data_IF_767614591608
#
_entry.id   IF_767614591608
#
_cell.length_a   1.000
_cell.length_b   1.000
_cell.length_c   1.000
_cell.angle_alpha   90.00
_cell.angle_beta   90.00
_cell.angle_gamma   90.00
#
_symmetry.space_group_name_H-M   'P 1'
#
loop_
_entity.id
_entity.type
_entity.pdbx_description
1 polymer ?
#
# COMPACT_ATOMS: atom_id res chain seq x y z
N UNK A 1 -28.32 -5.10 -11.54
CA UNK A 1 -27.66 -5.20 -11.57
C UNK A 1 -26.48 -4.35 -10.52
N UNK A 2 -26.63 -4.44 -10.06
CA UNK A 2 -25.63 -4.10 -9.51
C UNK A 2 -24.29 -4.23 -10.67
N UNK A 3 -23.89 -3.16 -10.51
CA UNK A 3 -22.47 -2.79 -10.97
C UNK A 3 -21.77 -2.86 -9.69
N UNK A 4 -21.20 -4.10 -9.45
CA UNK A 4 -20.25 -4.38 -7.65
C UNK A 4 -19.06 -3.20 -8.56
N UNK A 5 -18.49 -3.65 -9.58
CA UNK A 5 -17.45 -3.07 -9.48
C UNK A 5 -16.89 -1.13 -10.13
N UNK A 6 -17.90 -0.47 -9.76
CA UNK A 6 -18.54 0.83 -9.83
C UNK A 6 -17.53 1.64 -9.75
N UNK A 7 -16.65 2.43 -10.47
CA UNK A 7 -15.78 3.00 -10.17
C UNK A 7 -16.02 3.59 -9.06
N UNK A 8 -16.93 4.40 -8.63
CA UNK A 8 -18.00 5.29 -7.60
C UNK A 8 -17.96 4.59 -6.48
N UNK A 9 -17.59 3.46 -6.27
CA UNK A 9 -17.45 2.62 -4.72
C UNK A 9 -15.78 2.33 -4.46
N UNK A 10 -15.19 2.73 -5.49
CA UNK A 10 -14.24 2.04 -5.51
C UNK A 10 -13.26 3.13 -4.35
N UNK A 11 -12.39 3.00 -3.88
CA UNK A 11 -11.65 3.60 -2.21
C UNK A 11 -10.12 3.38 -3.28
N UNK A 12 -9.55 4.95 -3.38
CA UNK A 12 -8.23 4.90 -3.77
C UNK A 12 -7.59 5.42 -2.38
N UNK A 13 -6.24 4.96 -1.85
CA UNK A 13 -5.57 4.75 -1.43
C UNK A 13 -4.47 5.44 -1.75
N UNK A 14 -3.64 6.39 -1.35
CA UNK A 14 -2.01 6.76 -1.49
C UNK A 14 -1.27 7.19 -0.25
N UNK A 15 -0.05 6.32 -0.37
CA UNK A 15 1.01 6.68 1.08
C UNK A 15 1.98 7.23 0.44
N UNK A 16 2.83 7.86 1.50
CA UNK A 16 3.85 8.40 1.33
C UNK A 16 4.90 7.96 2.15
N UNK A 17 6.30 7.26 1.90
CA UNK A 17 7.18 6.84 2.92
C UNK A 17 8.52 7.14 2.70
N UNK A 18 9.23 7.97 4.00
CA UNK A 18 10.79 7.71 3.70
C UNK A 18 11.17 7.07 4.62
N UNK A 19 12.17 6.66 4.20
CA UNK A 19 12.75 5.60 5.11
C UNK A 19 13.89 6.37 5.97
N UNK A 20 14.11 5.74 7.13
CA UNK A 20 15.58 5.52 7.89
C UNK A 20 16.66 6.02 7.24
N UNK A 21 17.57 6.65 7.00
CA UNK A 21 18.66 5.94 6.56
C UNK A 21 19.71 5.24 7.04
N UNK A 22 20.12 4.14 6.15
CA UNK A 22 20.21 2.51 6.40
C UNK A 22 19.64 1.68 6.25
N UNK A 23 18.33 1.84 6.14
CA UNK A 23 17.42 0.85 6.10
C UNK A 23 16.64 0.82 4.99
N UNK A 24 17.35 1.51 3.70
CA UNK A 24 16.94 1.53 2.43
C UNK A 24 16.79 -0.45 2.09
N UNK A 25 18.04 -0.92 2.33
CA UNK A 25 17.71 -2.42 1.68
C UNK A 25 16.80 -3.14 2.86
N UNK A 26 16.85 -3.45 3.44
CA UNK A 26 15.63 -3.87 4.29
C UNK A 26 14.36 -3.74 4.15
N UNK A 27 13.75 -2.47 3.43
CA UNK A 27 12.65 -2.20 3.20
C UNK A 27 12.33 -2.64 2.49
N UNK A 28 13.11 -2.08 0.63
CA UNK A 28 13.49 -2.58 -0.44
C UNK A 28 12.95 -4.18 -0.25
N UNK A 29 13.53 -5.17 0.70
CA UNK A 29 12.98 -6.78 0.26
C UNK A 29 11.72 -6.88 0.88
N UNK A 30 11.40 -6.24 1.99
CA UNK A 30 10.31 -6.44 2.94
C UNK A 30 9.33 -5.95 1.49
N UNK A 31 9.45 -4.75 0.98
CA UNK A 31 8.05 -4.54 -0.12
C UNK A 31 8.07 -5.74 -1.61
N UNK A 32 9.02 -6.31 -2.08
CA UNK A 32 9.26 -7.06 -2.78
C UNK A 32 8.65 -8.31 -2.11
N UNK A 33 8.60 -8.49 -1.10
CA UNK A 33 8.24 -9.34 -0.47
C UNK A 33 6.53 -9.36 0.13
N UNK A 34 5.96 -7.91 -0.09
CA UNK A 34 4.82 -7.59 0.23
C UNK A 34 4.10 -7.30 -0.98
N UNK A 35 4.47 -6.83 -1.89
CA UNK A 35 3.36 -6.59 -2.83
C UNK A 35 2.91 -7.66 -4.21
N UNK A 36 3.56 -8.74 -4.21
CA UNK A 36 2.43 -9.80 -4.97
C UNK A 36 1.84 -10.13 -3.77
N UNK A 37 1.70 -10.65 -2.51
CA UNK A 37 0.54 -10.42 -1.81
C UNK A 37 -0.42 -9.86 -1.87
N UNK A 38 -0.69 -8.32 -1.62
CA UNK A 38 -1.31 -7.80 -1.74
C UNK A 38 -1.75 -7.22 -2.92
N UNK A 39 -1.12 -7.49 -3.97
CA UNK A 39 -1.95 -7.68 -5.47
C UNK A 39 -3.14 -8.99 -5.80
N UNK A 40 -2.79 -9.94 -4.46
CA UNK A 40 -3.56 -11.03 -5.03
C UNK A 40 -5.03 -11.11 -4.10
N UNK A 41 -5.22 -9.60 -3.45
CA UNK A 41 -6.13 -9.83 -1.98
C UNK A 41 -7.55 -9.63 -2.78
N UNK A 42 -8.86 -10.33 -2.88
CA UNK A 42 -9.75 -10.21 -4.18
C UNK A 42 -10.01 -8.94 -3.88
N UNK A 43 -10.15 -8.15 -2.92
CA UNK A 43 -10.63 -6.67 -3.03
C UNK A 43 -9.86 -5.37 -3.61
N UNK A 44 -8.69 -6.40 -3.65
CA UNK A 44 -7.65 -5.10 -5.03
C UNK A 44 -7.89 -5.18 -6.19
N UNK A 45 -8.01 -3.92 -6.57
CA UNK A 45 -7.98 -3.50 -7.87
C UNK A 45 -7.19 -3.61 -8.81
N UNK A 46 -5.88 -2.57 -7.92
CA UNK A 46 -4.41 -2.31 -8.37
C UNK A 46 -3.72 -1.67 -7.02
N UNK A 47 -2.87 -2.25 -7.17
CA UNK A 47 -1.82 -2.19 -6.40
C UNK A 47 -0.15 -1.73 -6.75
N UNK A 48 0.02 -0.34 -6.24
CA UNK A 48 1.47 -0.53 -6.93
C UNK A 48 2.39 -0.05 -6.21
N UNK A 49 3.64 0.17 -6.21
CA UNK A 49 4.74 0.47 -5.04
C UNK A 49 5.80 1.34 -6.16
N UNK A 50 6.04 2.67 -5.40
CA UNK A 50 6.72 3.09 -6.42
C UNK A 50 8.17 3.67 -5.80
N UNK A 51 9.30 3.65 -6.19
CA UNK A 51 10.32 4.28 -5.59
C UNK A 51 10.72 5.66 -6.23
N UNK A 52 10.84 6.64 -5.30
CA UNK A 52 11.72 8.44 -6.44
C UNK A 52 13.14 8.10 -6.86
N UNK A 53 13.17 8.19 -7.74
CA UNK A 53 14.58 8.03 -8.87
C UNK A 53 15.81 8.87 -7.93
N UNK A 54 15.03 10.23 -7.65
CA UNK A 54 16.43 10.90 -7.23
C UNK A 54 16.57 10.98 -5.79
N UNK A 55 15.62 10.26 -4.51
CA UNK A 55 15.37 10.23 -3.70
C UNK A 55 15.32 8.34 -3.18
N UNK A 56 16.00 7.73 -3.52
CA UNK A 56 15.29 5.96 -3.12
C UNK A 56 14.90 5.39 -2.17
N UNK A 57 15.50 7.18 -1.19
CA UNK A 57 14.22 6.62 0.37
C UNK A 57 12.98 6.98 0.46
N UNK A 58 12.71 7.81 -0.83
CA UNK A 58 10.96 7.99 -0.90
C UNK A 58 10.26 6.89 -1.88
N UNK A 59 9.24 6.10 -1.00
CA UNK A 59 8.28 5.68 -2.06
C UNK A 59 6.95 6.36 -2.21
N UNK A 60 6.09 5.96 -2.97
CA UNK A 60 4.87 6.43 -2.99
C UNK A 60 4.08 5.08 -3.60
N UNK A 61 3.20 5.19 -2.82
CA UNK A 61 1.89 3.52 -3.16
C UNK A 61 0.40 4.58 -3.75
N UNK A 62 0.04 3.34 -4.89
CA UNK A 62 -1.02 3.70 -5.52
C UNK A 62 -1.98 2.66 -4.94
N UNK A 63 -2.99 2.86 -4.35
CA UNK A 63 -3.91 1.69 -4.36
C UNK A 63 -5.47 1.80 -4.96
N UNK A 64 -5.75 1.04 -5.05
CA UNK A 64 -7.50 1.02 -5.63
C UNK A 64 -7.73 -0.44 -5.26
N UNK A 65 -9.09 -0.26 -4.27
CA UNK A 65 -9.71 -0.90 -3.23
C UNK A 65 -10.95 -1.31 -4.35
N UNK A 66 -11.80 -2.30 -4.16
CA UNK A 66 -13.39 -2.05 -4.38
C UNK A 66 -13.96 -1.73 -3.74
N UNK A 67 -13.47 -0.96 -2.54
CA UNK A 67 -14.74 -0.43 -1.27
C UNK A 67 -13.92 -0.52 -0.21
N UNK A 68 -14.44 0.38 0.55
CA UNK A 68 -13.99 0.73 2.18
C UNK A 68 -13.81 -0.71 3.21
N UNK A 69 -14.63 -1.58 2.16
CA UNK A 69 -14.33 -3.00 3.01
C UNK A 69 -13.40 -3.93 2.78
N UNK A 70 -12.88 -3.68 1.44
CA UNK A 70 -11.68 -4.63 0.75
C UNK A 70 -10.70 -3.78 1.81
N UNK A 71 -10.30 -2.50 2.07
CA UNK A 71 -9.31 -1.45 2.74
C UNK A 71 -9.55 -2.52 3.89
N UNK A 72 -10.24 -2.18 4.74
CA UNK A 72 -10.01 -2.89 5.70
C UNK A 72 -9.84 -4.30 6.20
N UNK A 73 -10.17 -5.05 4.86
CA UNK A 73 -9.89 -6.30 5.23
C UNK A 73 -8.33 -6.19 4.48
N UNK A 74 -7.71 -5.63 3.81
CA UNK A 74 -6.37 -5.55 3.46
C UNK A 74 -5.56 -5.38 4.33
N UNK A 75 -6.08 -4.86 5.61
CA UNK A 75 -5.51 -4.02 7.01
C UNK A 75 -5.44 -5.49 8.19
N UNK A 76 -5.87 -6.43 7.61
CA UNK A 76 -6.63 -7.38 8.58
C UNK A 76 -5.81 -8.50 7.93
N UNK A 77 -4.97 -8.50 6.75
CA UNK A 77 -4.18 -9.41 6.21
C UNK A 77 -2.73 -9.87 7.10
N UNK A 78 -2.24 -11.30 6.92
CA UNK A 78 -1.05 -11.60 7.95
C UNK A 78 0.02 -10.49 7.17
N UNK A 79 -0.10 -10.65 5.65
CA UNK A 79 1.00 -10.28 4.89
C UNK A 79 1.16 -8.61 5.62
N UNK A 80 0.10 -7.73 5.29
CA UNK A 80 0.47 -6.42 6.23
C UNK A 80 0.57 -6.61 7.56
N UNK A 81 0.04 -6.54 8.49
CA UNK A 81 0.18 -7.25 9.99
C UNK A 81 2.08 -7.32 10.11
N UNK A 82 2.51 -8.57 9.48
CA UNK A 82 3.59 -8.74 8.94
C UNK A 82 4.53 -8.20 9.25
N UNK A 83 4.50 -7.80 7.46
CA UNK A 83 5.19 -7.27 6.87
C UNK A 83 5.51 -5.70 6.79
N UNK A 84 4.20 -5.21 6.91
CA UNK A 84 4.18 -3.98 6.80
C UNK A 84 3.76 -3.29 8.42
N UNK A 85 3.12 -3.46 9.16
CA UNK A 85 3.44 -3.18 10.30
C UNK A 85 4.36 -3.37 11.66
N UNK A 86 4.43 -4.69 11.26
CA UNK A 86 5.66 -5.05 11.93
C UNK A 86 7.11 -5.05 11.77
N UNK A 87 7.37 -4.88 10.44
CA UNK A 87 8.72 -4.77 10.18
C UNK A 87 9.23 -3.36 9.12
N UNK A 88 8.03 -2.98 8.16
CA UNK A 88 8.17 -1.91 7.84
C UNK A 88 8.15 -0.41 8.52
N UNK A 89 7.25 -0.47 8.69
CA UNK A 89 6.78 0.77 9.63
C UNK A 89 8.09 1.05 10.64
N UNK A 90 8.47 0.42 11.27
CA UNK A 90 9.56 0.95 12.30
C UNK A 90 10.60 1.42 11.55
N UNK A 91 10.71 0.85 10.24
CA UNK A 91 11.82 1.68 9.94
C UNK A 91 11.66 3.01 8.95
N UNK A 92 10.54 3.29 9.06
CA UNK A 92 10.15 4.79 8.53
C UNK A 92 10.57 5.82 8.96
N UNK A 93 11.42 6.89 8.39
CA UNK A 93 11.24 8.41 9.35
C UNK A 93 10.01 9.20 9.22
N UNK A 94 9.09 8.90 8.41
CA UNK A 94 8.30 9.32 7.81
C UNK A 94 7.24 8.40 7.15
N UNK A 95 5.66 9.17 7.74
CA UNK A 95 4.52 7.92 6.51
C UNK A 95 3.29 8.78 6.72
N UNK A 96 2.65 9.19 5.33
CA UNK A 96 1.42 9.98 5.20
C UNK A 96 0.63 8.89 4.45
N UNK A 97 -0.54 8.97 4.74
CA UNK A 97 -1.72 8.54 4.24
C UNK A 97 -2.66 8.97 3.79
N UNK A 98 -3.27 8.65 2.45
CA UNK A 98 -4.81 9.62 2.25
C UNK A 98 -5.67 8.74 1.53
N UNK A 99 -6.90 9.07 1.53
CA UNK A 99 -7.64 8.31 1.06
C UNK A 99 -8.80 9.03 -0.15
N UNK A 100 -9.08 8.77 -1.02
CA UNK A 100 -9.78 9.60 -2.30
C UNK A 100 -10.73 8.74 -2.89
N UNK A 101 -11.54 9.03 -3.89
CA UNK A 101 -12.78 8.51 -4.46
C UNK A 101 -12.64 9.08 -6.39
N UNK A 102 -12.61 7.85 -7.06
CA UNK A 102 -12.73 8.39 -8.75
C UNK A 102 -13.80 9.92 -7.95
N UNK A 103 -13.62 10.36 -9.45
CA UNK A 103 -14.57 11.70 -9.50
C UNK A 103 -15.80 11.07 -10.89
#
# INVERSE_FOLDING_TARGET
MAAPDNANQSLVVTAFWEVTPGEEAAVAGLLKEFLPQAQREPGVKEFQIHQNLAEPRKYFFYEVFAGEAAFADHQQTAHFKNIIVGQAVPKLAKRERSQFRFI
#
